data_IF_149983140358
#
_entry.id   IF_149983140358
#
_cell.length_a   1.000
_cell.length_b   1.000
_cell.length_c   1.000
_cell.angle_alpha   90.00
_cell.angle_beta   90.00
_cell.angle_gamma   90.00
#
_symmetry.space_group_name_H-M   'P 1'
#
loop_
_entity.id
_entity.type
_entity.pdbx_description
1 polymer ?
#
# COMPACT_ATOMS: atom_id res chain seq x y z
N UNK A 1 8.83 -5.49 24.44
CA UNK A 1 8.48 -4.48 23.05
C UNK A 1 7.49 -5.82 22.31
N UNK A 2 6.30 -5.51 22.42
CA UNK A 2 5.09 -6.29 21.92
C UNK A 2 5.01 -6.07 20.53
N UNK A 3 5.41 -7.42 19.84
CA UNK A 3 5.35 -7.40 18.15
C UNK A 3 4.05 -7.42 18.03
N UNK A 4 3.63 -6.35 17.16
CA UNK A 4 2.37 -5.98 16.75
C UNK A 4 1.85 -7.21 15.66
N UNK A 5 0.67 -7.14 15.97
CA UNK A 5 -0.30 -8.54 15.32
C UNK A 5 -0.60 -8.10 13.91
N UNK A 6 -0.69 -9.09 12.90
CA UNK A 6 -0.91 -8.93 11.18
C UNK A 6 -1.92 -7.92 10.79
N UNK A 7 -3.07 -7.77 11.51
CA UNK A 7 -4.16 -7.01 11.74
C UNK A 7 -4.15 -5.76 12.15
N UNK A 8 -2.53 -5.87 12.88
CA UNK A 8 -2.83 -4.46 13.68
C UNK A 8 -1.68 -3.23 12.36
N UNK A 9 -0.96 -4.19 11.67
CA UNK A 9 0.14 -3.56 10.65
C UNK A 9 -0.97 -3.33 9.70
N UNK A 10 -1.84 -4.45 9.26
CA UNK A 10 -2.64 -3.75 8.30
C UNK A 10 -3.39 -2.34 8.31
N UNK A 11 -3.62 -2.23 10.07
CA UNK A 11 -4.84 -0.69 10.15
C UNK A 11 -3.67 0.40 9.77
N UNK A 12 -2.35 -0.16 10.21
CA UNK A 12 -1.02 1.04 10.35
C UNK A 12 -0.51 1.43 8.60
N UNK A 13 -0.42 0.30 7.71
CA UNK A 13 0.45 0.95 6.70
C UNK A 13 -0.71 0.06 5.53
N UNK A 14 -2.09 0.03 5.93
CA UNK A 14 -3.04 -0.13 5.21
C UNK A 14 -3.29 0.70 4.23
N UNK A 15 -3.55 0.38 2.55
CA UNK A 15 -4.07 1.51 1.74
C UNK A 15 -5.80 1.24 1.51
N UNK A 16 -6.40 2.47 1.67
CA UNK A 16 -7.63 2.87 1.35
C UNK A 16 -8.04 3.61 0.17
N UNK A 17 -8.87 3.45 -0.71
CA UNK A 17 -9.63 4.19 -2.07
C UNK A 17 -10.77 4.69 -1.32
N UNK A 18 -11.33 5.69 -1.86
CA UNK A 18 -12.89 5.70 -1.67
C UNK A 18 -13.32 4.84 -3.45
N UNK A 19 -14.87 4.45 -2.89
CA UNK A 19 -15.33 3.72 -3.96
C UNK A 19 -16.37 4.51 -4.65
N UNK A 20 -16.55 5.24 -5.83
CA UNK A 20 -17.38 5.75 -6.16
C UNK A 20 -18.70 5.54 -7.41
N UNK A 21 -18.20 4.36 -7.36
CA UNK A 21 -19.38 3.68 -8.42
C UNK A 21 -20.47 3.07 -7.87
N UNK A 22 -20.82 2.93 -6.70
CA UNK A 22 -22.70 2.79 -6.12
C UNK A 22 -23.07 4.21 -6.21
N UNK A 23 -24.73 3.67 -6.21
CA UNK A 23 -25.79 5.07 -6.80
C UNK A 23 -25.51 5.62 -5.21
N UNK A 24 -25.43 7.23 -5.64
CA UNK A 24 -25.23 7.77 -4.36
C UNK A 24 -23.98 8.58 -4.09
N UNK A 25 -23.30 8.05 -4.34
CA UNK A 25 -21.56 9.12 -4.53
C UNK A 25 -21.54 9.94 -4.85
N UNK A 26 -21.13 11.02 -4.15
CA UNK A 26 -20.76 12.49 -4.70
C UNK A 26 -19.79 12.57 -5.90
N UNK A 27 -19.78 13.40 -6.16
CA UNK A 27 -18.66 14.23 -7.90
C UNK A 27 -17.23 13.95 -7.39
N UNK A 28 -17.19 14.82 -6.05
CA UNK A 28 -16.15 14.79 -5.13
C UNK A 28 -15.41 13.30 -4.92
N UNK A 29 -15.83 12.37 -4.79
CA UNK A 29 -15.45 10.79 -4.27
C UNK A 29 -15.13 10.41 -5.74
N UNK A 30 -15.72 10.49 -6.74
CA UNK A 30 -15.46 10.34 -8.32
C UNK A 30 -13.78 11.15 -8.91
N UNK A 31 -13.77 12.11 -8.27
CA UNK A 31 -12.04 12.68 -8.76
C UNK A 31 -11.45 11.96 -7.96
N UNK A 32 -11.94 11.46 -6.99
CA UNK A 32 -10.63 10.67 -5.61
C UNK A 32 -10.26 8.91 -6.03
N UNK A 33 -11.47 8.25 -6.89
CA UNK A 33 -11.82 7.02 -6.93
C UNK A 33 -10.81 6.29 -7.33
N UNK A 34 -9.51 6.70 -8.25
CA UNK A 34 -8.80 5.95 -8.67
C UNK A 34 -7.68 6.45 -7.70
N UNK A 35 -7.25 6.61 -6.60
CA UNK A 35 -6.62 7.15 -5.47
C UNK A 35 -6.44 6.42 -4.36
N UNK A 36 -5.44 5.92 -4.03
CA UNK A 36 -5.28 5.25 -2.47
C UNK A 36 -4.62 5.85 -1.82
N UNK A 37 -5.26 5.93 -0.93
CA UNK A 37 -4.18 6.73 0.24
C UNK A 37 -3.65 5.63 1.65
N UNK A 38 -3.12 5.89 2.47
CA UNK A 38 -2.43 5.19 3.84
C UNK A 38 -3.85 5.66 4.32
N UNK A 39 -3.97 4.43 5.24
CA UNK A 39 -5.32 4.53 5.77
C UNK A 39 -5.57 5.86 7.63
N UNK A 40 -4.13 6.54 7.57
CA UNK A 40 -3.88 7.43 8.53
C UNK A 40 -4.32 8.51 7.62
N UNK A 41 -4.15 8.92 6.54
CA UNK A 41 -3.88 10.22 5.75
C UNK A 41 -5.04 10.58 4.64
N UNK A 42 -6.14 9.36 4.50
CA UNK A 42 -7.39 9.30 3.72
C UNK A 42 -8.36 10.35 4.37
N UNK A 43 -8.89 11.23 3.42
CA UNK A 43 -10.04 12.22 3.74
C UNK A 43 -10.88 11.48 4.60
N UNK A 44 -11.30 12.19 5.63
CA UNK A 44 -12.81 11.75 5.74
C UNK A 44 -13.74 11.64 5.45
N UNK A 45 -14.55 10.55 5.44
CA UNK A 45 -15.73 11.08 4.95
C UNK A 45 -17.23 10.82 5.78
N UNK A 46 -18.14 11.77 5.57
CA UNK A 46 -18.17 12.61 3.88
C UNK A 46 -17.56 13.69 3.95
N UNK A 47 -16.50 13.59 2.38
CA UNK A 47 -15.78 14.68 1.82
C UNK A 47 -16.19 16.08 2.40
N UNK A 48 -15.53 17.31 2.37
CA UNK A 48 -15.82 18.58 2.63
C UNK A 48 -16.82 19.10 1.59
N UNK A 49 -15.90 18.09 0.09
CA UNK A 49 -16.84 18.80 -1.14
C UNK A 49 -17.30 18.41 -1.53
N UNK A 50 -18.34 17.41 -0.58
CA UNK A 50 -19.02 16.20 -1.25
C UNK A 50 -20.75 17.41 -1.17
N UNK A 51 -21.49 17.34 -2.62
CA UNK A 51 -22.75 18.11 -2.52
C UNK A 51 -23.75 17.60 -2.16
N UNK A 52 -23.92 16.18 -1.83
CA UNK A 52 -24.95 15.59 -0.88
C UNK A 52 -24.63 14.67 0.36
N UNK A 53 -24.46 16.04 1.43
CA UNK A 53 -23.37 15.18 3.02
C UNK A 53 -24.92 14.54 3.13
N UNK A 54 -26.45 14.28 3.45
CA UNK A 54 -27.28 13.89 4.00
C UNK A 54 -27.45 12.48 3.31
N UNK A 55 -27.28 12.23 2.05
CA UNK A 55 -27.76 11.34 1.11
C UNK A 55 -26.52 10.39 0.50
N UNK A 56 -25.01 10.71 1.22
CA UNK A 56 -24.16 10.44 0.15
C UNK A 56 -23.52 8.50 0.89
N UNK A 57 -23.36 8.08 0.05
CA UNK A 57 -23.22 6.60 0.12
C UNK A 57 -21.55 6.15 -0.07
N UNK A 58 -20.96 7.11 0.25
CA UNK A 58 -19.53 7.17 -0.23
C UNK A 58 -18.86 6.06 1.10
N UNK A 59 -18.02 4.87 0.29
CA UNK A 59 -17.51 3.84 1.28
C UNK A 59 -16.25 3.96 1.25
N UNK A 60 -15.55 3.32 1.88
CA UNK A 60 -13.60 3.16 1.91
C UNK A 60 -13.91 1.44 1.68
N UNK A 61 -12.88 1.17 0.45
CA UNK A 61 -12.23 0.15 0.36
C UNK A 61 -11.22 -0.34 0.92
N UNK A 62 -10.79 -1.21 1.58
CA UNK A 62 -9.64 -1.45 2.58
C UNK A 62 -8.51 -2.37 1.08
N UNK A 63 -7.45 -2.08 1.21
CA UNK A 63 -6.08 -2.82 0.42
C UNK A 63 -5.49 -3.25 1.21
N UNK A 64 -5.13 -4.65 1.52
CA UNK A 64 -3.66 -5.19 2.43
C UNK A 64 -2.33 -4.19 1.68
N UNK A 65 -1.50 -4.46 2.28
CA UNK A 65 -0.19 -3.68 2.36
C UNK A 65 0.44 -4.72 1.75
N UNK A 66 0.85 -4.04 0.21
CA UNK A 66 1.65 -4.95 -0.88
C UNK A 66 2.63 -5.99 -0.80
N UNK A 67 3.64 -5.13 1.04
CA UNK A 67 4.39 -5.69 1.75
C UNK A 67 4.10 -6.75 1.68
N UNK A 68 4.65 -8.26 1.01
CA UNK A 68 4.49 -9.57 1.87
C UNK A 68 5.80 -9.95 2.82
N UNK A 69 5.76 -9.60 4.21
CA UNK A 69 6.75 -10.07 5.11
C UNK A 69 7.74 -9.09 5.32
N UNK A 70 8.15 -9.19 6.16
CA UNK A 70 9.71 -8.19 6.94
C UNK A 70 10.60 -7.67 5.82
N UNK A 71 11.46 -6.52 5.35
CA UNK A 71 12.27 -6.18 4.26
C UNK A 71 13.40 -7.09 4.81
N UNK A 72 13.53 -6.93 6.27
CA UNK A 72 15.08 -7.82 6.68
C UNK A 72 14.90 -8.75 7.81
N UNK A 73 14.54 -10.02 7.48
CA UNK A 73 14.41 -11.15 8.08
C UNK A 73 15.29 -11.22 8.53
N UNK A 74 16.70 -10.72 7.62
CA UNK A 74 17.74 -11.56 8.02
C UNK A 74 18.72 -10.39 9.10
N UNK A 75 18.43 -9.53 9.44
CA UNK A 75 18.85 -9.05 10.56
C UNK A 75 18.21 -9.40 12.26
N UNK A 76 16.87 -10.15 11.93
CA UNK A 76 16.45 -11.04 13.19
C UNK A 76 16.79 -12.36 13.46
N UNK A 77 18.06 -12.72 13.30
CA UNK A 77 19.12 -14.10 13.84
C UNK A 77 19.54 -15.18 13.09
N UNK A 78 19.11 -15.15 11.75
CA UNK A 78 19.37 -15.85 10.50
C UNK A 78 20.84 -15.76 10.05
N UNK A 79 21.83 -16.50 10.49
CA UNK A 79 23.22 -16.40 9.87
C UNK A 79 23.90 -16.13 8.24
N UNK A 80 23.77 -15.03 8.15
CA UNK A 80 24.06 -15.33 6.54
C UNK A 80 24.81 -16.54 5.39
N UNK A 81 23.77 -17.08 5.53
CA UNK A 81 24.89 -18.34 4.21
C UNK A 81 25.78 -16.84 3.45
N UNK A 82 26.49 -16.47 3.61
CA UNK A 82 28.07 -16.15 2.65
C UNK A 82 27.82 -17.03 1.75
N UNK A 83 27.23 -16.73 0.07
CA UNK A 83 27.43 -17.59 -1.10
C UNK A 83 29.16 -16.77 -1.27
N UNK A 84 29.84 -18.21 -1.15
CA UNK A 84 30.92 -17.61 -1.77
C UNK A 84 30.69 -16.67 -3.61
N UNK A 85 31.14 -15.82 -3.52
CA UNK A 85 31.21 -14.95 -4.88
C UNK A 85 32.07 -15.62 -5.75
N UNK A 86 31.31 -16.39 -6.63
CA UNK A 86 32.20 -17.22 -7.75
C UNK A 86 31.83 -15.98 -8.73
N UNK A 87 32.93 -15.69 -9.60
CA UNK A 87 32.48 -14.49 -10.78
C UNK A 87 32.22 -15.40 -11.41
N UNK A 88 31.22 -15.08 -12.24
CA UNK A 88 30.23 -15.43 -13.38
C UNK A 88 30.30 -14.65 -14.35
N UNK A 89 31.15 -13.77 -14.29
CA UNK A 89 31.51 -12.60 -15.84
C UNK A 89 32.27 -13.50 -16.64
N UNK A 90 31.70 -14.19 -17.00
CA UNK A 90 32.77 -14.49 -18.75
C UNK A 90 32.41 -13.16 -19.45
N UNK A 91 33.75 -12.70 -19.52
CA UNK A 91 33.62 -11.20 -19.90
C UNK A 91 33.72 -11.25 -21.82
N UNK A 92 32.54 -10.91 -22.28
CA UNK A 92 32.82 -10.14 -23.57
C UNK A 92 31.55 -9.08 -23.31
N UNK A 93 32.65 -8.21 -23.63
CA UNK A 93 31.85 -6.76 -23.55
C UNK A 93 31.21 -6.32 -24.51
N UNK A 94 29.31 -6.25 -25.20
CA UNK A 94 29.09 -6.41 -25.89
C UNK A 94 28.67 -4.86 -26.30
N UNK A 95 29.58 -3.85 -25.56
CA UNK A 95 29.90 -2.23 -26.12
C UNK A 95 30.97 -1.97 -26.92
N UNK A 96 31.06 -2.73 -27.87
CA UNK A 96 31.54 -2.39 -29.17
C UNK A 96 31.15 -1.48 -29.79
N UNK A 97 31.10 0.00 -29.45
CA UNK A 97 30.64 0.81 -30.00
C UNK A 97 31.90 2.12 -30.67
#
# INVERSE_FOLDING_TARGET
MALSTAKERTRQFGAVSIESDWRGCCEASRKLARQRFLAGEAPMLPLNACSQPGDCHCVYKHWSDRRAGERRAIYAGRTIQFHEPSDRRDSDDRRSG
#
